data_IF_827638173260
#
_entry.id   IF_827638173260
#
_cell.length_a   1.000
_cell.length_b   1.000
_cell.length_c   1.000
_cell.angle_alpha   90.00
_cell.angle_beta   90.00
_cell.angle_gamma   90.00
#
_symmetry.space_group_name_H-M   'P 1'
#
loop_
_entity.id
_entity.type
_entity.pdbx_description
1 polymer ?
#
# COMPACT_ATOMS: atom_id res chain seq x y z
N UNK A 1 9.31 23.50 -6.78
CA UNK A 1 10.57 23.79 -6.29
C UNK A 1 11.44 22.58 -6.06
N UNK A 2 12.71 22.72 -6.53
CA UNK A 2 13.88 21.62 -6.70
C UNK A 2 14.49 21.32 -5.23
N UNK A 3 14.35 20.73 -4.72
CA UNK A 3 15.05 19.94 -3.12
C UNK A 3 16.16 20.39 -3.33
N UNK A 4 16.85 21.17 -2.55
CA UNK A 4 18.60 21.83 -2.14
C UNK A 4 19.33 20.31 -2.04
N UNK A 5 18.79 19.18 -1.23
CA UNK A 5 19.70 18.25 -1.23
C UNK A 5 20.02 17.55 -2.37
N UNK A 6 18.41 17.24 -3.38
CA UNK A 6 18.79 16.05 -4.54
C UNK A 6 19.55 17.29 -6.02
N UNK A 7 19.12 18.60 -5.47
CA UNK A 7 20.29 19.80 -6.20
C UNK A 7 21.87 19.64 -6.24
N UNK A 8 21.95 19.53 -4.84
CA UNK A 8 23.38 19.31 -4.64
C UNK A 8 23.81 18.13 -4.51
N UNK A 9 22.89 16.93 -4.34
CA UNK A 9 23.31 15.22 -4.55
C UNK A 9 23.94 15.26 -6.25
N UNK A 10 22.98 15.74 -7.18
CA UNK A 10 23.27 15.77 -8.36
C UNK A 10 24.31 16.47 -8.53
N UNK A 11 24.69 18.07 -8.25
CA UNK A 11 25.72 18.60 -8.67
C UNK A 11 27.42 17.86 -8.52
N UNK A 12 26.80 17.64 -7.16
CA UNK A 12 28.54 16.98 -6.59
C UNK A 12 28.53 15.54 -7.26
N UNK A 13 27.72 14.71 -7.72
CA UNK A 13 27.78 13.13 -8.66
C UNK A 13 28.10 13.38 -9.82
N UNK A 14 27.48 14.76 -10.18
CA UNK A 14 28.28 14.80 -11.71
C UNK A 14 29.48 14.88 -11.91
N UNK A 15 30.04 16.29 -10.86
CA UNK A 15 31.15 16.45 -10.95
C UNK A 15 32.27 15.38 -10.60
N UNK A 16 31.76 14.56 -9.70
CA UNK A 16 32.79 13.23 -9.50
C UNK A 16 32.72 12.55 -11.11
N UNK A 17 31.55 11.95 -11.41
CA UNK A 17 31.85 11.61 -12.87
C UNK A 17 32.57 12.42 -13.92
N UNK A 18 33.29 13.62 -14.16
CA UNK A 18 34.12 14.35 -14.68
C UNK A 18 35.11 13.72 -14.13
N UNK A 19 35.56 14.30 -13.04
CA UNK A 19 36.89 13.62 -12.03
C UNK A 19 37.54 12.19 -12.54
N UNK A 20 36.29 11.51 -12.44
CA UNK A 20 36.31 9.83 -12.85
C UNK A 20 37.03 9.35 -13.77
N UNK A 21 36.38 10.16 -14.84
CA UNK A 21 36.44 10.25 -16.63
C UNK A 21 38.41 10.75 -16.75
N UNK A 22 38.51 11.85 -16.00
CA UNK A 22 40.32 12.40 -16.02
C UNK A 22 40.91 11.31 -15.03
N UNK A 23 40.34 11.14 -14.18
CA UNK A 23 41.37 9.47 -13.48
C UNK A 23 41.57 8.97 -14.37
N UNK A 24 40.94 8.51 -14.90
CA UNK A 24 41.09 7.27 -16.32
C UNK A 24 41.91 7.77 -17.61
N UNK A 25 42.06 9.18 -17.40
CA UNK A 25 42.79 9.34 -18.86
C UNK A 25 44.43 9.57 -18.13
N UNK A 26 44.59 9.92 -16.84
CA UNK A 26 45.99 9.89 -15.74
C UNK A 26 46.27 8.71 -15.94
N UNK A 27 45.40 7.41 -15.68
CA UNK A 27 45.62 5.97 -15.56
C UNK A 27 46.33 5.48 -16.67
N UNK A 28 45.63 5.79 -18.09
CA UNK A 28 45.75 5.55 -19.21
C UNK A 28 47.18 5.82 -19.86
N UNK A 29 47.45 6.58 -19.49
CA UNK A 29 48.82 7.77 -19.59
C UNK A 29 50.00 6.90 -18.60
N UNK A 30 49.66 6.72 -17.39
CA UNK A 30 50.59 5.94 -16.78
C UNK A 30 51.04 4.69 -17.07
N UNK A 31 49.57 4.20 -17.40
CA UNK A 31 49.66 2.29 -18.53
C UNK A 31 50.57 2.71 -19.47
N UNK A 32 50.79 3.47 -20.41
CA UNK A 32 51.29 3.39 -21.58
C UNK A 32 52.79 4.29 -21.23
N UNK A 33 53.06 4.67 -20.20
CA UNK A 33 54.36 5.15 -19.69
C UNK A 33 54.88 6.65 -20.28
N UNK A 34 53.75 7.23 -21.01
CA UNK A 34 54.06 8.50 -21.50
C UNK A 34 53.41 10.00 -20.40
N UNK A 35 54.51 11.08 -20.69
CA UNK A 35 53.96 11.76 -19.86
C UNK A 35 54.47 12.08 -18.08
N UNK A 36 54.79 10.98 -17.76
CA UNK A 36 55.33 10.87 -16.43
C UNK A 36 56.06 12.29 -15.80
N UNK A 37 55.62 13.15 -16.02
CA UNK A 37 56.35 14.50 -15.44
C UNK A 37 56.01 14.92 -14.21
N UNK A 38 56.68 15.93 -13.47
CA UNK A 38 56.29 16.07 -12.02
C UNK A 38 55.07 16.79 -11.99
N UNK A 39 54.96 17.91 -12.93
CA UNK A 39 53.64 18.36 -13.56
C UNK A 39 52.70 17.55 -13.72
N UNK A 40 52.64 16.61 -14.04
CA UNK A 40 51.47 15.79 -14.39
C UNK A 40 50.98 15.04 -13.07
N UNK A 41 52.00 14.49 -12.24
CA UNK A 41 51.89 14.00 -10.60
C UNK A 41 51.40 14.53 -10.24
N UNK A 42 51.60 16.21 -9.96
CA UNK A 42 51.17 16.79 -9.01
C UNK A 42 49.57 17.27 -9.30
N UNK A 43 49.06 17.15 -10.53
CA UNK A 43 47.88 17.17 -11.64
C UNK A 43 46.84 16.28 -10.91
N UNK A 44 47.66 14.95 -11.06
CA UNK A 44 47.07 14.00 -10.50
C UNK A 44 47.03 13.34 -9.16
N UNK A 45 47.96 13.97 -8.19
CA UNK A 45 47.14 14.44 -6.31
C UNK A 45 46.23 15.28 -6.45
N UNK A 46 46.55 16.21 -6.96
CA UNK A 46 45.21 16.98 -6.80
C UNK A 46 43.67 16.19 -7.29
N UNK A 47 43.92 16.03 -8.62
CA UNK A 47 42.62 14.86 -8.63
C UNK A 47 42.29 14.41 -7.86
N UNK A 48 42.95 13.57 -7.19
CA UNK A 48 42.57 12.33 -6.33
C UNK A 48 41.84 12.96 -4.98
N UNK A 49 42.17 14.41 -4.55
CA UNK A 49 42.01 15.04 -3.49
C UNK A 49 40.50 15.50 -4.02
N UNK A 50 40.69 16.51 -5.09
CA UNK A 50 39.11 16.31 -5.41
C UNK A 50 38.27 15.45 -5.18
N UNK A 51 38.14 14.17 -5.91
CA UNK A 51 37.20 13.03 -5.92
C UNK A 51 37.26 13.00 -4.37
N UNK A 52 37.92 12.58 -3.72
CA UNK A 52 37.80 12.59 -2.23
C UNK A 52 36.99 13.39 -1.54
N UNK A 53 36.95 14.27 -1.73
CA UNK A 53 36.08 15.47 -1.39
C UNK A 53 34.59 15.06 -1.66
N UNK A 54 34.15 15.16 -2.76
CA UNK A 54 33.24 15.26 -3.38
C UNK A 54 32.27 13.53 -3.01
N UNK A 55 33.17 12.62 -2.86
CA UNK A 55 32.62 11.01 -2.78
C UNK A 55 31.58 10.56 -1.73
N UNK A 56 31.65 11.90 -0.21
CA UNK A 56 30.71 11.76 0.26
C UNK A 56 29.52 11.63 0.48
N UNK A 57 28.78 12.84 -0.87
CA UNK A 57 28.06 13.49 -1.25
C UNK A 57 26.98 12.48 -2.46
N UNK A 58 28.27 11.50 -3.23
CA UNK A 58 27.97 10.44 -4.03
C UNK A 58 27.36 9.41 -2.86
N UNK A 59 28.36 9.04 -2.27
CA UNK A 59 27.43 7.85 -0.83
C UNK A 59 26.44 8.42 -0.47
N UNK A 60 26.13 9.78 0.14
CA UNK A 60 24.76 10.12 0.48
C UNK A 60 23.71 9.78 -0.84
N UNK A 61 23.97 9.85 -1.76
CA UNK A 61 22.87 9.22 -2.97
C UNK A 61 22.73 8.54 -3.66
N UNK A 62 23.33 7.61 -3.04
CA UNK A 62 23.17 5.63 -3.38
C UNK A 62 22.15 4.78 -2.47
N UNK A 63 21.36 4.73 -3.92
CA UNK A 63 20.45 3.60 -3.34
C UNK A 63 20.89 2.02 -3.15
N UNK A 64 21.17 1.72 -3.68
CA UNK A 64 22.27 0.12 -4.16
C UNK A 64 23.03 0.23 -4.22
N UNK A 65 23.68 -0.89 -4.04
CA UNK A 65 25.30 -1.01 -4.49
C UNK A 65 26.74 -0.53 -4.12
N UNK A 66 26.38 -0.22 -2.82
CA UNK A 66 27.26 0.94 -1.21
C UNK A 66 28.39 0.42 -2.11
N UNK A 67 28.64 -1.00 -1.72
CA UNK A 67 30.05 -1.43 -1.86
C UNK A 67 31.08 -0.95 -2.97
N UNK A 68 30.09 -0.98 -4.35
CA UNK A 68 30.63 -0.54 -5.41
C UNK A 68 31.25 0.89 -5.33
N UNK A 69 30.22 1.67 -4.62
CA UNK A 69 30.60 3.29 -4.91
C UNK A 69 31.70 3.00 -3.99
N UNK A 70 32.38 2.48 -2.55
CA UNK A 70 33.24 2.60 -2.23
C UNK A 70 34.46 2.05 -2.71
N UNK A 71 34.48 1.33 -3.66
CA UNK A 71 35.85 0.73 -4.58
C UNK A 71 36.40 1.83 -5.06
N UNK A 72 35.58 3.34 -5.17
CA UNK A 72 36.18 4.76 -5.94
C UNK A 72 37.01 4.76 -5.02
N UNK A 73 37.10 5.07 -3.92
CA UNK A 73 38.58 5.48 -2.83
C UNK A 73 39.02 4.24 -2.31
N UNK A 74 39.13 2.89 -2.75
CA UNK A 74 39.68 2.03 -2.84
C UNK A 74 40.88 2.18 -4.02
N UNK A 75 40.67 2.44 -4.90
CA UNK A 75 40.85 2.96 -5.85
C UNK A 75 42.25 3.86 -6.25
N UNK A 76 41.45 5.08 -5.78
CA UNK A 76 41.99 6.59 -5.66
C UNK A 76 43.43 6.41 -4.78
N UNK A 77 43.32 5.09 -3.00
CA UNK A 77 44.20 5.39 -2.33
C UNK A 77 44.98 4.32 -2.85
N UNK A 78 45.05 3.08 -3.96
CA UNK A 78 45.66 2.20 -4.00
C UNK A 78 46.72 3.10 -5.52
N UNK A 79 45.92 3.74 -6.08
CA UNK A 79 46.80 4.88 -6.76
C UNK A 79 47.72 5.75 -6.24
N UNK A 80 48.57 5.36 -5.64
CA UNK A 80 49.66 6.21 -5.34
C UNK A 80 50.47 7.55 -5.80
N UNK A 81 50.93 7.17 -7.06
CA UNK A 81 51.32 8.04 -7.88
C UNK A 81 51.05 7.22 -9.24
N UNK A 82 51.47 8.24 -10.19
CA UNK A 82 51.48 8.00 -12.00
C UNK A 82 52.78 7.03 -12.01
N UNK A 83 53.78 6.97 -11.28
CA UNK A 83 55.34 6.02 -11.51
C UNK A 83 54.60 4.82 -10.40
N UNK A 84 53.85 4.55 -9.74
CA UNK A 84 53.28 3.39 -9.02
C UNK A 84 52.68 2.70 -10.28
N UNK A 85 51.62 3.47 -10.63
CA UNK A 85 50.39 2.70 -11.44
C UNK A 85 51.30 1.88 -12.95
N UNK A 86 52.02 2.79 -13.60
CA UNK A 86 53.16 2.16 -14.42
C UNK A 86 53.87 1.13 -14.02
N UNK A 87 54.05 0.67 -12.59
CA UNK A 87 54.81 0.01 -12.18
C UNK A 87 53.96 -1.66 -12.28
N UNK A 88 52.73 -1.18 -11.87
CA UNK A 88 52.19 -2.62 -11.53
C UNK A 88 51.81 -3.57 -12.69
N UNK A 89 51.95 -4.56 -12.06
CA UNK A 89 51.17 -5.81 -13.40
C UNK A 89 50.27 -5.48 -13.92
N UNK A 90 50.70 -6.30 -15.45
CA UNK A 90 49.69 -6.04 -16.04
C UNK A 90 48.00 -6.41 -15.88
N UNK A 91 48.05 -7.84 -14.89
CA UNK A 91 46.93 -8.39 -14.21
C UNK A 91 46.66 -7.05 -13.71
N UNK A 92 46.87 -6.21 -12.68
CA UNK A 92 46.54 -5.40 -11.46
C UNK A 92 46.14 -4.32 -12.11
N UNK A 93 46.82 -4.03 -13.00
CA UNK A 93 45.88 -3.14 -14.24
C UNK A 93 44.70 -3.15 -14.20
N UNK A 94 44.27 -4.40 -15.22
CA UNK A 94 43.27 -4.93 -16.03
C UNK A 94 42.50 -5.10 -14.87
N UNK A 95 43.01 -5.54 -13.80
CA UNK A 95 41.92 -5.67 -12.69
C UNK A 95 41.74 -4.29 -12.08
N UNK A 96 42.01 -3.28 -11.63
CA UNK A 96 41.97 -2.00 -11.54
C UNK A 96 40.70 -0.93 -12.43
N UNK A 97 41.01 -1.50 -14.10
CA UNK A 97 40.38 -0.92 -15.19
C UNK A 97 38.71 -1.85 -14.93
N UNK A 98 38.78 -2.48 -15.03
CA UNK A 98 37.22 -3.41 -14.66
C UNK A 98 36.29 -2.60 -13.20
N UNK A 99 37.28 -2.28 -12.07
CA UNK A 99 37.16 -1.88 -10.99
C UNK A 99 36.36 -0.19 -11.27
N UNK A 100 37.25 0.03 -12.03
CA UNK A 100 36.41 1.50 -12.49
C UNK A 100 35.81 2.08 -13.30
N UNK A 101 35.72 1.13 -14.29
CA UNK A 101 34.48 0.39 -15.36
C UNK A 101 33.01 0.39 -14.46
N UNK A 102 33.58 -0.67 -13.45
CA UNK A 102 31.98 -0.91 -12.72
C UNK A 102 31.51 0.28 -12.09
N UNK A 103 32.51 1.13 -11.11
CA UNK A 103 32.46 2.63 -10.35
C UNK A 103 31.63 3.58 -11.54
N UNK A 104 32.33 3.69 -13.12
CA UNK A 104 31.44 4.27 -13.79
C UNK A 104 30.23 4.31 -13.89
N UNK A 105 29.63 3.05 -14.22
CA UNK A 105 28.74 2.44 -14.62
C UNK A 105 27.76 2.97 -13.47
N UNK A 106 28.26 2.57 -12.10
CA UNK A 106 27.39 3.04 -10.92
C UNK A 106 27.41 4.61 -10.78
N UNK A 107 28.34 5.29 -11.42
CA UNK A 107 27.90 6.62 -11.01
C UNK A 107 26.84 7.48 -12.36
N UNK A 108 27.17 6.71 -13.55
CA UNK A 108 26.35 7.25 -14.72
C UNK A 108 25.04 6.69 -14.35
N UNK A 109 24.33 6.25 -13.65
CA UNK A 109 23.05 5.50 -13.59
C UNK A 109 22.82 6.32 -12.31
N UNK A 110 23.66 6.71 -11.14
CA UNK A 110 23.17 7.27 -10.32
C UNK A 110 22.74 8.57 -10.96
N UNK A 111 23.72 9.18 -11.40
CA UNK A 111 23.19 10.75 -12.12
C UNK A 111 22.05 11.02 -12.92
N UNK A 112 21.76 9.59 -13.51
CA UNK A 112 20.48 9.76 -14.36
C UNK A 112 19.54 9.50 -13.25
N UNK A 113 19.59 8.38 -12.67
CA UNK A 113 18.04 8.50 -11.43
C UNK A 113 18.17 9.98 -10.20
N UNK A 114 18.81 10.77 -10.45
CA UNK A 114 19.49 12.08 -9.49
C UNK A 114 18.34 12.50 -10.74
N UNK A 115 18.78 12.97 -12.09
CA UNK A 115 17.79 13.56 -13.04
C UNK A 115 16.85 13.35 -13.08
N UNK A 116 16.11 12.18 -13.17
CA UNK A 116 14.49 12.10 -13.00
C UNK A 116 13.87 12.16 -11.92
N UNK A 117 14.79 12.00 -10.48
CA UNK A 117 13.81 12.96 -9.54
C UNK A 117 14.15 14.52 -9.35
N UNK A 118 14.69 14.95 -9.68
CA UNK A 118 14.41 16.40 -10.42
C UNK A 118 13.45 16.75 -11.28
N UNK A 119 13.64 15.97 -12.03
CA UNK A 119 12.11 15.99 -13.38
C UNK A 119 11.23 16.14 -12.81
N UNK A 120 11.02 14.50 -11.98
CA UNK A 120 9.96 14.01 -11.23
C UNK A 120 9.00 15.22 -9.86
N UNK A 121 10.36 15.58 -9.36
CA UNK A 121 10.21 16.82 -8.20
C UNK A 121 9.52 18.29 -9.07
N UNK A 122 10.08 18.65 -10.35
CA UNK A 122 10.06 19.94 -11.48
C UNK A 122 8.30 19.62 -11.29
N UNK A 123 7.66 18.44 -11.88
CA UNK A 123 6.24 18.15 -12.10
C UNK A 123 5.41 18.63 -10.99
N UNK A 124 5.93 17.69 -9.91
CA UNK A 124 4.98 17.71 -8.49
C UNK A 124 4.48 18.79 -8.06
N UNK A 125 3.03 18.97 -8.06
CA UNK A 125 2.52 20.47 -6.71
C UNK A 125 3.00 20.35 -5.65
N UNK A 126 3.81 21.20 -4.81
CA UNK A 126 3.65 21.78 -3.66
C UNK A 126 3.22 20.63 -2.75
N UNK A 127 1.85 20.81 -2.67
CA UNK A 127 1.10 19.82 -1.70
C UNK A 127 1.49 18.10 -1.97
N UNK A 128 1.47 17.65 -2.49
CA UNK A 128 1.76 16.42 -2.70
C UNK A 128 3.23 15.66 -2.02
N UNK A 129 3.74 16.49 -2.90
CA UNK A 129 5.63 16.56 -2.21
C UNK A 129 5.47 16.48 -0.60
N UNK A 130 5.08 17.80 -0.07
CA UNK A 130 4.88 17.84 1.58
C UNK A 130 4.36 16.68 2.13
N UNK A 131 2.85 15.87 1.33
CA UNK A 131 2.15 15.02 1.76
C UNK A 131 2.92 13.64 1.90
N UNK A 132 3.52 13.07 0.58
CA UNK A 132 4.35 12.01 0.70
C UNK A 132 5.32 12.06 1.60
N UNK A 133 6.36 13.24 1.67
CA UNK A 133 7.67 13.30 3.04
C UNK A 133 6.62 12.91 4.49
N UNK A 134 5.73 13.54 4.46
CA UNK A 134 4.67 13.41 5.88
C UNK A 134 4.79 12.12 6.07
N UNK A 135 3.78 11.22 4.76
CA UNK A 135 3.87 9.65 5.25
C UNK A 135 5.21 8.98 5.11
N UNK A 136 5.92 9.10 4.64
CA UNK A 136 7.41 8.17 4.87
C UNK A 136 7.61 8.31 6.23
N UNK A 137 7.99 9.60 6.83
CA UNK A 137 8.37 10.09 7.95
C UNK A 137 7.55 9.20 8.88
N UNK A 138 6.24 9.15 8.82
CA UNK A 138 5.08 8.48 9.27
C UNK A 138 5.65 6.54 9.47
N UNK A 139 5.28 6.15 8.32
CA UNK A 139 5.44 4.88 8.17
C UNK A 139 6.93 4.28 8.74
N UNK A 140 7.79 4.79 8.69
CA UNK A 140 9.15 4.97 9.12
C UNK A 140 9.12 4.62 10.85
N UNK A 141 8.22 5.42 11.48
CA UNK A 141 7.79 5.95 12.66
C UNK A 141 7.12 4.70 13.10
N UNK A 142 5.89 4.25 12.44
CA UNK A 142 5.18 3.09 12.91
C UNK A 142 6.17 1.77 12.53
N UNK A 143 6.52 1.36 11.99
CA UNK A 143 7.25 0.18 11.60
C UNK A 143 8.11 0.14 12.49
N UNK A 144 9.05 1.04 12.88
CA UNK A 144 9.80 0.99 14.17
C UNK A 144 9.06 1.05 15.48
N UNK A 145 7.96 1.49 15.52
CA UNK A 145 6.99 1.18 16.89
C UNK A 145 6.69 -0.32 16.55
N UNK A 146 6.32 -0.79 15.45
CA UNK A 146 5.75 -2.55 15.40
C UNK A 146 6.50 -3.51 15.33
N UNK A 147 8.01 -3.00 14.99
CA UNK A 147 9.31 -4.32 15.49
C UNK A 147 9.62 -3.87 16.51
N UNK A 148 9.13 -2.93 17.69
CA UNK A 148 9.69 -3.19 18.81
C UNK A 148 9.35 -3.90 20.01
N UNK A 149 10.43 -4.13 20.99
CA UNK A 149 10.05 -5.37 21.61
C UNK A 149 9.14 -4.96 22.52
N UNK A 150 8.99 -4.32 23.05
CA UNK A 150 7.69 -2.97 24.05
C UNK A 150 6.49 -3.41 23.32
N UNK A 151 6.20 -3.41 22.19
CA UNK A 151 5.23 -3.81 21.78
C UNK A 151 4.78 -5.27 21.08
N UNK A 152 5.53 -6.22 21.27
CA UNK A 152 5.42 -7.54 21.06
C UNK A 152 5.17 -8.21 22.83
N UNK A 153 5.87 -7.50 23.91
CA UNK A 153 5.46 -7.60 25.03
C UNK A 153 4.25 -7.12 25.38
N UNK A 154 3.85 -6.01 24.99
CA UNK A 154 2.27 -5.48 25.42
C UNK A 154 1.44 -6.28 24.56
N UNK A 155 1.21 -6.72 23.52
CA UNK A 155 0.60 -7.35 22.74
C UNK A 155 0.58 -8.77 23.34
N UNK A 156 1.19 -9.53 23.93
CA UNK A 156 1.14 -10.95 24.52
C UNK A 156 0.90 -10.25 26.41
N UNK A 157 1.01 -9.47 26.74
CA UNK A 157 0.12 -9.25 27.75
C UNK A 157 -1.07 -8.45 27.41
N UNK A 158 -1.03 -7.87 27.06
CA UNK A 158 -2.89 -7.83 26.67
C UNK A 158 -3.28 -9.02 26.11
N UNK A 159 -3.19 -9.85 25.53
CA UNK A 159 -3.44 -11.57 25.25
C UNK A 159 -3.33 -12.30 26.65
N UNK A 160 -2.38 -12.44 27.56
CA UNK A 160 -2.41 -12.70 29.18
C UNK A 160 -3.69 -11.86 29.49
N UNK A 161 -3.77 -10.51 29.44
CA UNK A 161 -4.92 -9.78 30.58
C UNK A 161 -6.40 -10.25 29.66
N UNK A 162 -6.28 -10.76 28.44
CA UNK A 162 -7.28 -10.76 27.65
C UNK A 162 -8.22 -12.00 28.08
N UNK A 163 -6.99 -13.26 28.29
CA UNK A 163 -7.62 -14.66 28.59
C UNK A 163 -7.41 -15.11 29.58
N UNK A 164 -7.13 -13.35 30.83
CA UNK A 164 -7.03 -14.51 32.24
C UNK A 164 -8.04 -13.52 32.79
N UNK A 165 -8.15 -12.48 32.88
CA UNK A 165 -10.03 -11.45 33.50
C UNK A 165 -10.37 -11.75 32.18
N UNK A 166 -10.48 -11.77 30.80
CA UNK A 166 -11.55 -11.10 30.37
C UNK A 166 -12.36 -12.88 30.16
N UNK A 167 -12.04 -13.90 30.05
CA UNK A 167 -12.32 -15.27 30.57
C UNK A 167 -12.82 -15.41 31.98
N UNK A 168 -12.43 -14.92 32.64
CA UNK A 168 -12.93 -15.41 33.77
C UNK A 168 -13.98 -14.30 34.54
N UNK A 169 -13.93 -13.04 34.25
CA UNK A 169 -15.21 -11.70 34.61
C UNK A 169 -16.34 -11.53 33.31
N UNK A 170 -15.84 -11.99 32.52
CA UNK A 170 -16.94 -11.56 31.03
C UNK A 170 -17.61 -12.81 30.64
N UNK A 171 -17.17 -13.92 31.10
CA UNK A 171 -17.82 -15.28 30.72
C UNK A 171 -17.85 -15.40 29.06
N UNK A 172 -16.67 -14.76 28.40
CA UNK A 172 -16.30 -15.08 27.25
C UNK A 172 -15.63 -15.95 26.52
N UNK A 173 -15.95 -17.12 26.84
CA UNK A 173 -15.41 -18.05 26.28
C UNK A 173 -16.07 -18.00 24.16
N UNK A 174 -17.78 -17.70 24.27
CA UNK A 174 -17.79 -17.71 22.92
C UNK A 174 -17.48 -16.05 22.30
N UNK A 175 -16.68 -16.59 21.16
CA UNK A 175 -16.10 -15.48 20.61
C UNK A 175 -17.16 -14.60 20.15
N UNK A 176 -18.21 -15.10 19.58
CA UNK A 176 -19.16 -14.61 18.82
C UNK A 176 -20.10 -13.90 19.88
N UNK A 177 -19.99 -13.42 21.24
CA UNK A 177 -20.33 -12.51 22.19
C UNK A 177 -19.59 -11.45 21.64
N UNK A 178 -18.47 -11.28 21.31
CA UNK A 178 -17.89 -10.16 21.57
C UNK A 178 -18.29 -9.36 20.42
N UNK A 179 -18.56 -9.56 19.38
CA UNK A 179 -19.57 -9.23 18.21
C UNK A 179 -20.91 -7.95 18.29
N UNK A 180 -21.25 -8.37 20.10
CA UNK A 180 -22.10 -7.60 20.54
C UNK A 180 -21.94 -6.64 21.12
N UNK A 181 -20.80 -6.27 21.26
CA UNK A 181 -20.16 -4.94 22.07
C UNK A 181 -19.64 -3.70 21.09
N UNK A 182 -19.42 -2.53 21.37
CA UNK A 182 -19.77 -1.62 20.34
C UNK A 182 -18.09 -1.49 20.15
N UNK A 183 -17.47 -1.69 21.01
CA UNK A 183 -16.16 -1.19 21.68
C UNK A 183 -15.26 -2.78 21.06
N UNK A 184 -15.98 -3.75 20.85
CA UNK A 184 -15.21 -5.21 20.56
C UNK A 184 -15.62 -5.07 18.62
N UNK A 185 -16.59 -4.42 18.02
CA UNK A 185 -16.85 -4.76 16.55
C UNK A 185 -15.59 -4.64 15.91
N UNK A 186 -14.09 -4.03 16.04
CA UNK A 186 -13.40 -4.06 15.15
C UNK A 186 -12.58 -4.99 15.17
N UNK A 187 -12.31 -5.25 16.29
CA UNK A 187 -11.02 -6.66 16.62
C UNK A 187 -11.72 -7.93 16.25
N UNK A 188 -12.88 -8.05 16.89
CA UNK A 188 -14.08 -8.90 16.82
C UNK A 188 -13.99 -9.74 15.07
N UNK A 189 -14.11 -8.16 14.43
CA UNK A 189 -14.06 -8.48 12.83
C UNK A 189 -12.91 -8.86 12.25
N UNK A 190 -11.43 -8.35 12.65
CA UNK A 190 -10.28 -8.82 12.76
C UNK A 190 -10.03 -10.46 12.80
N UNK A 191 -10.23 -10.52 13.66
CA UNK A 191 -10.22 -11.98 14.29
C UNK A 191 -10.99 -13.17 13.60
N UNK A 192 -12.43 -12.25 13.34
CA UNK A 192 -13.39 -13.48 12.36
C UNK A 192 -12.85 -13.41 10.82
N UNK A 193 -12.12 -11.96 10.31
CA UNK A 193 -11.58 -12.22 8.62
C UNK A 193 -10.89 -13.57 9.02
N UNK A 194 -9.79 -13.67 10.03
CA UNK A 194 -8.60 -14.60 9.95
C UNK A 194 -9.06 -16.16 10.26
N UNK A 195 -10.34 -16.40 11.11
CA UNK A 195 -10.77 -17.69 11.34
C UNK A 195 -12.22 -17.76 10.14
N UNK A 196 -12.16 -16.87 9.45
CA UNK A 196 -12.69 -17.38 8.00
C UNK A 196 -11.64 -17.57 6.97
N UNK A 197 -10.79 -17.76 7.11
CA UNK A 197 -9.20 -18.77 6.07
C UNK A 197 -9.91 -19.99 6.31
N UNK A 198 -9.99 -20.35 7.57
CA UNK A 198 -10.24 -21.90 7.92
C UNK A 198 -12.02 -22.35 7.58
N UNK A 199 -12.75 -21.32 8.21
CA UNK A 199 -14.25 -21.83 8.10
C UNK A 199 -14.53 -20.95 7.29
N UNK A 200 -14.95 -20.57 6.26
CA UNK A 200 -15.06 -19.74 4.88
C UNK A 200 -16.85 -19.13 5.31
N UNK A 201 -17.55 -20.01 5.93
CA UNK A 201 -19.21 -20.02 5.78
C UNK A 201 -19.28 -19.29 7.53
N UNK A 202 -18.15 -18.76 8.42
CA UNK A 202 -18.97 -18.45 9.81
C UNK A 202 -19.57 -17.13 9.77
N UNK A 203 -20.78 -17.49 9.93
CA UNK A 203 -22.30 -16.02 9.98
C UNK A 203 -20.97 -15.20 10.83
N UNK A 204 -21.82 -13.75 10.32
CA UNK A 204 -22.18 -12.67 11.19
C UNK A 204 -22.76 -12.47 12.11
N UNK A 205 -22.63 -11.66 13.36
CA UNK A 205 -23.63 -12.32 14.65
C UNK A 205 -24.19 -11.35 14.54
N UNK A 206 -24.13 -10.17 14.29
CA UNK A 206 -25.17 -8.81 13.95
C UNK A 206 -24.67 -8.13 12.71
N UNK A 207 -26.35 -7.35 12.45
CA UNK A 207 -25.73 -6.30 11.29
C UNK A 207 -24.75 -5.16 11.52
N UNK A 208 -24.63 -4.89 12.05
CA UNK A 208 -23.74 -3.62 12.57
C UNK A 208 -22.06 -3.89 12.55
N UNK A 209 -21.61 -5.35 12.80
CA UNK A 209 -20.58 -5.85 12.35
C UNK A 209 -20.04 -6.15 11.22
N UNK A 210 -20.79 -6.43 10.18
CA UNK A 210 -20.70 -6.79 8.86
C UNK A 210 -20.94 -5.64 8.30
N UNK A 211 -21.60 -4.29 8.68
CA UNK A 211 -20.59 -2.93 8.14
C UNK A 211 -19.40 -2.65 8.17
N UNK A 212 -18.23 -3.64 8.77
CA UNK A 212 -17.19 -3.35 8.53
C UNK A 212 -16.73 -3.95 7.46
N UNK A 213 -17.34 -4.15 6.14
CA UNK A 213 -16.61 -4.53 5.37
C UNK A 213 -16.99 -4.16 3.81
N UNK A 214 -18.36 -2.98 4.27
CA UNK A 214 -18.71 -1.96 3.36
C UNK A 214 -17.85 -0.54 3.28
N UNK A 215 -17.13 -0.18 2.36
CA UNK A 215 -16.92 1.16 2.41
C UNK A 215 -17.70 1.63 3.59
N UNK A 216 -16.33 3.08 4.55
CA UNK A 216 -16.60 3.56 5.71
C UNK A 216 -17.85 4.28 5.09
N UNK A 217 -18.92 4.83 5.79
CA UNK A 217 -20.22 5.47 5.62
C UNK A 217 -19.33 7.10 5.66
N UNK A 218 -18.18 7.67 6.20
CA UNK A 218 -17.49 8.56 5.76
C UNK A 218 -16.74 9.43 4.87
N UNK A 219 -16.59 7.76 4.13
CA UNK A 219 -15.82 7.69 2.78
C UNK A 219 -16.36 8.26 1.60
N UNK A 220 -15.33 9.23 0.55
CA UNK A 220 -15.42 9.68 -0.73
C UNK A 220 -16.32 8.61 -1.47
N UNK A 221 -16.31 7.01 -1.33
CA UNK A 221 -16.72 5.97 -2.33
C UNK A 221 -18.89 6.41 -1.69
N UNK A 222 -18.96 6.77 -0.76
CA UNK A 222 -20.88 7.07 -0.28
C UNK A 222 -21.07 8.16 -1.11
N UNK A 223 -22.03 8.43 -1.92
CA UNK A 223 -22.36 9.51 -2.51
C UNK A 223 -23.02 10.31 -1.18
N UNK A 224 -23.64 10.31 -0.59
CA UNK A 224 -23.76 11.17 1.38
C UNK A 224 -24.00 9.62 2.24
N UNK A 225 -23.92 10.19 3.27
CA UNK A 225 -23.97 9.08 4.47
C UNK A 225 -25.59 8.66 4.85
N UNK A 226 -25.32 7.65 4.76
CA UNK A 226 -26.94 6.94 4.62
C UNK A 226 -27.64 7.07 6.17
N UNK A 227 -28.87 7.23 5.86
CA UNK A 227 -29.70 7.22 7.41
C UNK A 227 -30.62 6.09 7.44
N UNK A 228 -30.37 5.45 8.47
CA UNK A 228 -30.87 4.44 9.45
C UNK A 228 -33.03 5.09 9.61
N UNK A 229 -33.50 4.10 8.79
CA UNK A 229 -35.11 4.77 8.49
C UNK A 229 -35.92 3.12 9.67
N UNK A 230 -36.22 3.71 10.15
CA UNK A 230 -37.98 2.02 10.81
C UNK A 230 -38.85 2.19 9.82
N UNK A 231 -38.38 0.66 9.63
CA UNK A 231 -38.87 0.43 7.93
C UNK A 231 -39.65 -1.73 8.50
N UNK A 232 -40.32 -2.06 7.93
CA UNK A 232 -40.92 -3.13 8.09
C UNK A 232 -40.26 -4.10 7.10
N UNK A 233 -39.27 -5.20 7.87
CA UNK A 233 -38.91 -6.36 7.25
C UNK A 233 -40.18 -7.20 6.11
N UNK A 234 -41.75 -6.93 6.73
CA UNK A 234 -42.47 -7.83 6.26
C UNK A 234 -42.84 -6.90 4.50
N UNK A 235 -42.87 -5.69 4.89
CA UNK A 235 -43.09 -4.54 3.55
C UNK A 235 -42.51 -4.82 2.40
N UNK A 236 -41.13 -5.19 2.59
CA UNK A 236 -40.13 -5.15 1.73
C UNK A 236 -40.20 -6.34 1.09
N UNK A 237 -40.05 -7.60 1.93
CA UNK A 237 -39.80 -9.16 1.20
C UNK A 237 -41.99 -9.35 1.10
N UNK A 238 -42.77 -8.75 1.18
CA UNK A 238 -44.02 -8.60 -0.14
C UNK A 238 -43.31 -7.93 -1.46
N UNK A 239 -43.31 -7.38 -1.20
CA UNK A 239 -42.65 -6.91 -2.93
C UNK A 239 -41.45 -7.48 -3.56
N UNK A 240 -41.18 -8.71 -3.38
CA UNK A 240 -40.17 -9.58 -3.93
C UNK A 240 -41.03 -10.46 -4.81
N UNK A 241 -40.71 -10.48 -5.94
CA UNK A 241 -41.60 -11.18 -6.94
C UNK A 241 -41.60 -13.27 -6.87
N UNK A 242 -40.38 -13.54 -5.91
CA UNK A 242 -39.94 -14.33 -5.75
C UNK A 242 -40.29 -15.03 -4.98
N UNK A 243 -41.46 -16.25 -4.41
CA UNK A 243 -41.86 -16.72 -3.78
C UNK A 243 -40.60 -17.20 -2.69
N UNK A 244 -39.89 -18.18 -3.33
CA UNK A 244 -38.82 -18.86 -2.47
C UNK A 244 -37.74 -17.64 -1.94
N UNK A 245 -37.62 -16.87 -2.41
CA UNK A 245 -36.66 -15.28 -1.79
C UNK A 245 -37.14 -14.75 -0.70
N UNK A 246 -38.51 -14.68 -0.78
CA UNK A 246 -39.39 -14.17 0.24
C UNK A 246 -39.52 -15.20 1.43
N UNK A 247 -39.38 -16.54 1.37
CA UNK A 247 -39.38 -17.51 2.15
C UNK A 247 -37.91 -17.44 2.95
N UNK A 248 -37.11 -17.34 2.20
CA UNK A 248 -35.42 -17.36 3.13
C UNK A 248 -35.60 -15.95 3.78
N UNK A 249 -35.89 -14.49 2.99
CA UNK A 249 -35.81 -13.18 3.73
C UNK A 249 -36.57 -13.47 4.66
N UNK A 250 -37.46 -14.23 4.69
CA UNK A 250 -38.49 -13.87 6.02
C UNK A 250 -38.04 -14.69 7.46
N UNK A 251 -36.90 -15.56 7.33
CA UNK A 251 -36.18 -15.91 8.28
C UNK A 251 -34.89 -15.11 8.99
N UNK A 252 -35.03 -14.20 8.61
CA UNK A 252 -34.25 -12.84 9.06
C UNK A 252 -34.22 -12.44 10.34
N UNK A 253 -33.49 -12.53 11.40
CA UNK A 253 -32.95 -12.30 12.77
C UNK A 253 -33.26 -11.11 13.24
N UNK A 254 -32.46 -10.22 12.10
CA UNK A 254 -32.36 -8.89 11.90
C UNK A 254 -32.58 -8.27 10.36
N UNK A 255 -33.26 -6.97 10.73
CA UNK A 255 -33.44 -6.19 9.35
C UNK A 255 -33.35 -4.81 9.86
N UNK A 256 -32.72 -3.97 8.37
CA UNK A 256 -32.51 -2.94 8.64
C UNK A 256 -32.33 -2.03 7.60
N UNK A 257 -32.99 -0.98 7.78
CA UNK A 257 -33.57 -0.41 6.57
C UNK A 257 -32.52 1.05 6.48
N UNK A 258 -31.78 1.50 5.22
CA UNK A 258 -30.57 2.59 5.39
C UNK A 258 -31.55 3.24 4.13
N UNK A 259 -32.15 4.29 4.28
CA UNK A 259 -31.99 5.40 3.19
C UNK A 259 -31.13 6.36 2.62
N UNK A 260 -30.45 6.88 1.32
CA UNK A 260 -29.45 7.42 0.58
C UNK A 260 -30.64 8.07 -0.37
N UNK A 261 -29.89 9.47 -0.20
CA UNK A 261 -30.52 10.63 -1.27
C UNK A 261 -29.56 11.51 -1.95
N UNK A 262 -29.49 11.50 -3.21
CA UNK A 262 -28.03 12.06 -3.77
C UNK A 262 -28.85 13.50 -4.91
N UNK A 263 -29.03 14.40 -3.97
CA UNK A 263 -29.62 15.55 -5.00
C UNK A 263 -31.24 15.36 -5.48
N UNK A 264 -30.96 15.37 -7.28
CA UNK A 264 -31.96 14.91 -7.97
C UNK A 264 -32.16 13.63 -8.62
N UNK A 265 -31.25 13.19 -8.46
CA UNK A 265 -30.81 11.51 -8.63
C UNK A 265 -31.68 10.32 -8.55
N UNK A 266 -32.20 10.87 -7.05
CA UNK A 266 -33.53 10.00 -6.52
C UNK A 266 -32.93 9.44 -5.33
N UNK A 267 -33.93 8.34 -5.11
CA UNK A 267 -33.28 7.57 -3.33
C UNK A 267 -33.01 6.65 -3.81
N UNK A 268 -31.99 5.96 -3.02
CA UNK A 268 -31.65 4.39 -3.05
C UNK A 268 -32.16 3.83 -1.85
N UNK A 269 -32.80 3.04 -1.31
CA UNK A 269 -33.08 1.87 -0.14
C UNK A 269 -32.00 0.97 -0.59
N UNK A 270 -31.59 0.54 1.06
CA UNK A 270 -30.71 -0.73 1.02
C UNK A 270 -31.52 -1.19 2.33
N UNK A 271 -31.87 -2.30 2.02
CA UNK A 271 -32.05 -3.36 3.09
C UNK A 271 -31.27 -4.24 3.45
N UNK A 272 -31.23 -4.45 4.68
CA UNK A 272 -29.72 -5.63 4.76
C UNK A 272 -30.76 -6.56 6.09
N UNK A 273 -30.61 -8.07 5.49
CA UNK A 273 -31.01 -9.28 6.41
C UNK A 273 -29.92 -9.70 6.55
N UNK A 274 -29.93 -10.42 8.09
CA UNK A 274 -28.62 -11.11 8.46
C UNK A 274 -29.93 -12.75 8.45
N UNK A 275 -29.62 -13.78 8.15
CA UNK A 275 -30.10 -15.02 7.79
C UNK A 275 -29.61 -15.72 8.93
N UNK A 276 -30.18 -16.65 8.95
CA UNK A 276 -29.35 -18.14 9.98
C UNK A 276 -28.22 -18.09 9.61
N UNK A 277 -27.67 -18.45 8.56
CA UNK A 277 -26.94 -19.16 7.69
C UNK A 277 -26.00 -18.81 6.74
N UNK A 278 -25.05 -19.15 6.33
CA UNK A 278 -24.21 -18.44 5.03
C UNK A 278 -24.85 -19.05 4.06
N UNK A 279 -25.35 -20.35 3.87
CA UNK A 279 -25.89 -21.33 2.87
C UNK A 279 -27.20 -20.59 2.29
N UNK A 280 -28.28 -19.65 3.85
CA UNK A 280 -29.64 -19.31 3.49
C UNK A 280 -29.23 -17.68 2.40
N UNK A 281 -28.31 -17.14 3.06
CA UNK A 281 -28.00 -16.10 2.20
C UNK A 281 -27.28 -16.54 0.45
N UNK A 282 -26.61 -17.46 0.66
CA UNK A 282 -26.36 -17.89 -1.15
C UNK A 282 -27.32 -18.06 -1.67
N UNK A 283 -28.29 -19.30 -1.02
CA UNK A 283 -29.71 -19.91 -1.84
C UNK A 283 -30.49 -18.37 -2.14
N UNK A 284 -30.46 -17.56 -1.11
CA UNK A 284 -31.46 -16.52 -1.90
C UNK A 284 -30.97 -15.42 -2.89
N UNK A 285 -29.48 -15.16 -2.94
CA UNK A 285 -28.78 -14.31 -3.69
C UNK A 285 -28.94 -15.29 -5.16
N UNK A 286 -28.82 -16.63 -5.45
CA UNK A 286 -28.70 -17.49 -6.33
C UNK A 286 -29.89 -17.64 -7.07
N UNK A 287 -31.38 -17.86 -5.96
CA UNK A 287 -32.92 -17.55 -6.76
C UNK A 287 -33.16 -16.46 -7.31
N UNK A 288 -32.39 -15.15 -6.70
CA UNK A 288 -32.67 -13.96 -7.17
C UNK A 288 -32.05 -13.96 -8.52
N UNK A 289 -30.96 -13.86 -8.97
CA UNK A 289 -29.86 -14.28 -9.89
C UNK A 289 -30.86 -15.17 -11.02
N UNK A 290 -31.33 -16.28 -10.51
CA UNK A 290 -32.07 -16.85 -11.46
C UNK A 290 -33.36 -16.42 -12.21
N UNK A 291 -33.78 -15.74 -11.09
CA UNK A 291 -34.88 -15.34 -11.15
C UNK A 291 -34.96 -13.83 -12.84
N UNK A 292 -34.02 -13.32 -12.30
CA UNK A 292 -33.24 -12.22 -13.51
C UNK A 292 -33.12 -12.37 -14.78
N UNK A 293 -32.99 -14.06 -14.67
CA UNK A 293 -32.76 -14.41 -16.66
C UNK A 293 -34.05 -14.34 -16.83
N UNK A 294 -34.72 -14.29 -16.15
CA UNK A 294 -36.33 -14.80 -16.72
C UNK A 294 -37.17 -13.24 -17.46
N UNK A 295 -37.69 -13.56 -18.48
CA UNK A 295 -38.77 -12.12 -19.00
C UNK A 295 -39.53 -11.62 -18.15
N UNK A 296 -39.65 -12.24 -16.94
CA UNK A 296 -40.73 -11.65 -16.06
C UNK A 296 -39.40 -10.38 -15.18
N UNK A 297 -38.18 -10.88 -15.00
CA UNK A 297 -37.40 -9.73 -14.23
C UNK A 297 -37.15 -8.35 -15.01
N UNK A 298 -37.64 -8.07 -16.25
CA UNK A 298 -37.10 -6.71 -17.19
C UNK A 298 -37.42 -5.42 -16.11
N UNK A 299 -38.15 -5.61 -15.19
CA UNK A 299 -39.22 -4.16 -14.44
C UNK A 299 -37.96 -4.22 -12.87
N UNK A 300 -37.56 -5.76 -12.86
CA UNK A 300 -36.38 -5.36 -11.74
C UNK A 300 -34.88 -5.34 -12.10
N UNK A 301 -34.85 -5.76 -13.47
CA UNK A 301 -32.85 -5.68 -14.06
C UNK A 301 -32.33 -4.64 -13.59
N UNK A 302 -31.68 -3.61 -12.87
CA UNK A 302 -30.79 -2.57 -12.95
C UNK A 302 -31.28 -2.10 -11.67
N UNK A 303 -32.22 -2.10 -11.21
CA UNK A 303 -33.22 -1.30 -10.36
C UNK A 303 -33.20 -2.02 -9.16
N UNK A 304 -32.87 -3.61 -8.84
CA UNK A 304 -32.49 -4.31 -8.08
C UNK A 304 -31.43 -5.29 -7.91
N UNK A 305 -30.56 -4.88 -6.60
CA UNK A 305 -29.22 -5.81 -6.88
C UNK A 305 -29.39 -6.47 -5.01
N UNK A 306 -29.17 -7.62 -5.52
CA UNK A 306 -29.08 -8.59 -4.15
C UNK A 306 -27.43 -8.78 -4.39
N UNK A 307 -26.90 -8.64 -2.65
CA UNK A 307 -25.20 -8.71 -3.01
C UNK A 307 -25.46 -9.77 -1.39
N UNK A 308 -24.79 -10.94 -1.38
CA UNK A 308 -24.40 -11.89 -0.22
C UNK A 308 -23.14 -11.38 0.23
N UNK A 309 -23.15 -11.53 1.83
CA UNK A 309 -21.82 -11.23 2.15
C UNK A 309 -22.19 -12.30 3.50
N UNK A 310 -21.50 -13.47 3.70
CA UNK A 310 -21.50 -14.92 4.47
C UNK A 310 -23.06 -15.11 4.38
N UNK A 311 -23.39 -14.69 6.20
CA UNK A 311 -25.05 -15.06 6.29
C UNK A 311 -25.82 -13.54 6.64
N UNK A 312 -24.90 -12.66 5.93
CA UNK A 312 -25.96 -11.77 5.60
C UNK A 312 -26.44 -11.19 3.85
N UNK A 313 -27.58 -10.82 3.40
CA UNK A 313 -27.92 -10.60 2.33
C UNK A 313 -28.06 -8.85 2.69
N UNK A 314 -27.70 -8.17 1.40
CA UNK A 314 -28.06 -6.70 1.25
C UNK A 314 -29.08 -6.49 -0.09
N UNK A 315 -29.96 -6.00 -0.15
CA UNK A 315 -30.89 -5.54 -1.26
C UNK A 315 -30.59 -4.27 -1.66
N UNK A 316 -30.16 -3.80 -2.86
CA UNK A 316 -30.10 -2.41 -3.25
C UNK A 316 -30.97 -2.09 -4.10
N UNK A 317 -31.82 -1.31 -3.59
CA UNK A 317 -33.34 -0.68 -4.64
C UNK A 317 -33.46 0.50 -5.01
N UNK A 318 -33.18 1.57 -6.58
CA UNK A 318 -33.32 2.43 -6.73
C UNK A 318 -34.01 2.06 -8.09
N UNK A 319 -34.67 4.00 -8.24
CA UNK A 319 -35.12 4.35 -9.26
C UNK A 319 -33.62 4.30 -10.80
N UNK A 320 -32.57 4.87 -10.07
CA UNK A 320 -31.26 4.81 -11.33
C UNK A 320 -30.35 4.03 -10.89
N UNK A 321 -30.44 3.24 -12.21
CA UNK A 321 -29.63 1.92 -12.38
C UNK A 321 -28.08 2.42 -12.11
N UNK A 322 -27.39 3.89 -13.15
CA UNK A 322 -26.33 4.07 -12.78
C UNK A 322 -26.09 4.20 -10.92
N UNK A 323 -26.71 4.64 -10.67
CA UNK A 323 -26.81 5.06 -8.74
C UNK A 323 -26.97 3.79 -8.30
N UNK A 324 -27.80 2.54 -8.19
CA UNK A 324 -27.42 1.62 -7.92
C UNK A 324 -26.38 0.10 -8.57
N UNK A 325 -26.10 0.50 -9.46
CA UNK A 325 -24.84 -0.08 -9.64
C UNK A 325 -22.71 0.78 -9.48
N UNK A 326 -23.35 2.00 -8.58
CA UNK A 326 -22.24 2.84 -8.09
C UNK A 326 -22.31 2.19 -6.38
N UNK A 327 -23.29 2.53 -6.11
CA UNK A 327 -23.19 1.56 -4.70
C UNK A 327 -23.01 -0.02 -4.41
N UNK A 328 -23.28 -0.72 -5.75
CA UNK A 328 -22.85 -2.19 -6.02
C UNK A 328 -20.78 -2.23 -6.04
N UNK A 329 -20.69 -1.53 -6.95
CA UNK A 329 -19.17 -1.10 -7.22
C UNK A 329 -18.40 -0.82 -5.97
N UNK A 330 -18.76 0.21 -5.81
CA UNK A 330 -17.88 1.34 -4.63
C UNK A 330 -18.38 1.15 -3.58
N UNK A 331 -19.32 0.44 -2.81
CA UNK A 331 -19.84 0.87 -1.63
C UNK A 331 -19.47 -1.02 -1.16
N UNK A 332 -19.81 -1.61 -1.77
CA UNK A 332 -19.82 -3.08 -2.16
C UNK A 332 -19.12 -3.72 -2.70
N UNK A 333 -18.02 -3.33 -3.81
CA UNK A 333 -17.47 -3.94 -4.51
C UNK A 333 -15.64 -4.98 -3.73
N UNK A 334 -15.33 -4.46 -2.63
CA UNK A 334 -14.67 -5.30 -1.68
C UNK A 334 -15.49 -6.85 -1.05
N UNK A 335 -16.29 -6.69 -1.33
CA UNK A 335 -16.96 -8.07 -0.55
C UNK A 335 -17.11 -9.57 -1.73
#
# INVERSE_FOLDING_TARGET
>A
MIDPVVERQYADTKQLLALWQQFYEFFEMARKGEGLTPDKEDQFLELKSQIAMVHDSFMDALTRDQNVGQNILDIVTRSVSLKHLNRLSVADQKKMELEWHESYLLLTDTVAELEEKRAQLATMSEAQYRAQKAAGVATQRITKILTSTYLKVAIVVIGVLFGTVGVQVLGIWDWDRLGDYPAFHTPYRVGKKIYRTFNPDSPWRNIAVSDGDRAPTGSTRWPAKPEIQPGSKEQIVGQIPVREVKDILSKATEYRLEQFRKGMEGVVEIHTFLLPSATDARQAVQKWEDFLKSPAAKNYAGKWVMIPNVNVVTLIKGENDGLVNHMRAQVYGGL
#
